data_IF_311075570969
#
_entry.id   IF_311075570969
#
_cell.length_a   1.000
_cell.length_b   1.000
_cell.length_c   1.000
_cell.angle_alpha   90.00
_cell.angle_beta   90.00
_cell.angle_gamma   90.00
#
_symmetry.space_group_name_H-M   'P 1'
#
loop_
_entity.id
_entity.type
_entity.pdbx_description
1 polymer ?
#
# COMPACT_ATOMS: atom_id res chain seq x y z
N UNK A 1 12.94 15.84 -2.94
CA UNK A 1 13.75 14.36 -3.13
C UNK A 1 13.02 13.52 -2.07
N UNK A 2 12.67 12.39 -2.33
CA UNK A 2 11.84 11.59 -1.47
C UNK A 2 12.64 11.23 -0.62
N UNK A 3 12.31 10.67 1.10
CA UNK A 3 13.28 10.13 2.09
C UNK A 3 13.69 8.81 1.58
N UNK A 4 14.71 8.55 1.41
CA UNK A 4 15.03 6.92 0.92
C UNK A 4 15.14 5.84 2.49
N UNK A 5 14.51 5.12 1.65
CA UNK A 5 14.06 3.86 3.14
C UNK A 5 15.14 3.53 3.18
N UNK A 6 15.51 3.93 4.71
CA UNK A 6 17.15 2.58 4.84
C UNK A 6 16.64 1.37 5.78
N UNK A 7 15.15 1.58 6.77
CA UNK A 7 14.27 0.18 7.57
C UNK A 7 13.76 -0.57 6.74
N UNK A 8 14.48 -1.87 6.50
CA UNK A 8 13.88 -2.83 5.45
C UNK A 8 12.97 -3.93 6.36
N UNK A 9 13.38 -3.58 7.93
CA UNK A 9 12.80 -4.72 8.73
C UNK A 9 10.92 -4.87 8.79
N UNK A 10 10.53 -3.62 8.50
CA UNK A 10 9.07 -3.71 9.00
C UNK A 10 8.82 -3.72 6.92
N UNK A 11 9.24 -4.35 6.23
CA UNK A 11 8.41 -4.43 5.08
C UNK A 11 8.55 -6.14 4.94
N UNK A 12 9.92 -6.76 5.38
CA UNK A 12 10.45 -8.02 5.28
C UNK A 12 9.05 -8.66 6.39
N UNK A 13 9.24 -8.39 7.36
CA UNK A 13 7.70 -8.90 8.16
C UNK A 13 6.39 -9.14 7.47
N UNK A 14 6.26 -8.05 6.50
CA UNK A 14 4.87 -7.72 5.68
C UNK A 14 5.26 -9.00 4.76
N UNK A 15 6.20 -8.86 4.27
CA UNK A 15 6.66 -10.26 3.06
C UNK A 15 5.89 -11.70 3.89
N UNK A 16 7.17 -11.63 4.78
CA UNK A 16 6.52 -13.03 5.68
C UNK A 16 5.05 -13.33 5.43
N UNK A 17 4.20 -12.31 6.30
CA UNK A 17 3.00 -12.33 6.33
C UNK A 17 2.16 -12.10 5.04
N UNK A 18 2.50 -12.10 4.40
CA UNK A 18 2.38 -12.57 2.55
C UNK A 18 2.32 -14.02 2.27
N UNK A 19 3.06 -14.24 3.07
CA UNK A 19 3.60 -15.70 2.39
C UNK A 19 4.85 -15.60 1.24
N UNK A 20 5.64 -14.57 1.18
CA UNK A 20 6.46 -13.96 0.03
C UNK A 20 7.67 -13.62 0.79
N UNK A 21 8.31 -14.38 1.49
CA UNK A 21 9.36 -13.91 2.41
C UNK A 21 10.69 -13.49 1.10
N UNK A 22 11.51 -12.50 1.16
CA UNK A 22 12.79 -12.58 0.28
C UNK A 22 13.28 -12.92 -0.02
N UNK A 23 13.85 -13.82 -0.86
CA UNK A 23 14.26 -15.27 -1.48
C UNK A 23 13.76 -16.85 -0.79
N UNK A 24 12.62 -16.48 -0.40
CA UNK A 24 11.65 -17.80 0.04
C UNK A 24 11.31 -18.33 -1.25
N UNK A 25 11.21 -18.05 -2.36
CA UNK A 25 10.84 -18.96 -3.75
C UNK A 25 11.84 -19.63 -4.29
N UNK A 26 11.50 -20.68 -4.17
CA UNK A 26 12.85 -22.13 -4.59
C UNK A 26 12.67 -21.77 -6.17
N UNK A 27 11.52 -22.12 -6.54
CA UNK A 27 11.29 -21.89 -8.04
C UNK A 27 12.10 -20.43 -8.71
N UNK A 28 12.64 -20.65 -10.21
CA UNK A 28 13.46 -19.73 -10.91
C UNK A 28 11.97 -19.06 -11.01
N UNK A 29 10.88 -18.85 -10.91
CA UNK A 29 9.77 -18.51 -11.51
C UNK A 29 9.17 -16.84 -10.70
N UNK A 30 9.62 -17.48 -9.37
CA UNK A 30 9.78 -16.36 -8.01
C UNK A 30 7.69 -16.09 -7.66
N UNK A 31 7.75 -14.99 -7.35
CA UNK A 31 6.60 -15.31 -6.54
C UNK A 31 5.44 -14.26 -7.97
N UNK A 32 4.69 -15.25 -7.75
CA UNK A 32 2.95 -14.49 -8.93
C UNK A 32 2.78 -13.73 -8.80
N UNK A 33 2.74 -12.37 -10.00
CA UNK A 33 2.23 -11.25 -9.84
C UNK A 33 0.65 -11.54 -10.91
N UNK A 34 0.78 -12.61 -10.54
CA UNK A 34 -0.67 -12.73 -11.27
C UNK A 34 -1.75 -11.83 -10.77
N UNK A 35 -2.96 -11.52 -11.77
CA UNK A 35 -4.25 -11.17 -11.15
C UNK A 35 -4.95 -12.15 -10.27
N UNK A 36 -4.82 -13.79 -10.59
CA UNK A 36 -5.54 -14.47 -10.38
C UNK A 36 -4.55 -14.96 -8.26
N UNK A 37 -3.44 -15.06 -8.81
CA UNK A 37 -2.67 -14.66 -7.20
C UNK A 37 -3.39 -13.54 -6.20
N UNK A 38 -3.25 -12.42 -7.15
CA UNK A 38 -4.09 -11.35 -6.35
C UNK A 38 -5.23 -11.14 -6.05
N UNK A 39 -6.06 -11.76 -6.65
CA UNK A 39 -7.83 -12.00 -6.51
C UNK A 39 -7.95 -12.63 -5.51
N UNK A 40 -7.20 -13.94 -4.64
CA UNK A 40 -7.43 -14.43 -3.46
C UNK A 40 -8.17 -13.77 -2.21
N UNK A 41 -9.64 -13.79 -1.28
CA UNK A 41 -9.95 -13.45 -0.74
C UNK A 41 -9.07 -12.90 0.84
N UNK A 42 -7.91 -13.68 0.84
CA UNK A 42 -7.45 -13.54 1.97
C UNK A 42 -6.22 -12.89 1.78
N UNK A 43 -5.73 -12.94 0.95
CA UNK A 43 -4.71 -12.07 0.31
C UNK A 43 -5.18 -10.14 -0.43
N UNK A 44 -6.21 -10.09 -0.06
CA UNK A 44 -6.74 -9.03 -0.75
C UNK A 44 -7.32 -8.68 1.04
N UNK A 45 -7.75 -8.95 1.64
CA UNK A 45 -7.60 -8.37 3.14
C UNK A 45 -6.58 -7.91 3.85
N UNK A 46 -5.10 -9.18 3.73
CA UNK A 46 -4.10 -8.80 3.98
C UNK A 46 -3.34 -7.63 3.62
N UNK A 47 -3.49 -7.49 2.26
CA UNK A 47 -3.03 -6.16 1.68
C UNK A 47 -3.57 -4.65 2.26
N UNK A 48 -5.07 -4.54 2.12
CA UNK A 48 -5.89 -3.81 2.69
C UNK A 48 -5.48 -3.25 4.02
N UNK A 49 -5.07 -4.38 5.15
CA UNK A 49 -4.13 -4.02 6.29
C UNK A 49 -3.01 -3.40 6.33
N UNK A 50 -2.38 -3.27 5.46
CA UNK A 50 -1.10 -2.55 5.02
C UNK A 50 -1.59 -0.95 4.78
N UNK A 51 -2.78 -0.46 4.47
CA UNK A 51 -3.29 0.69 4.38
C UNK A 51 -2.34 2.11 5.35
N UNK A 52 -3.10 1.15 6.83
CA UNK A 52 -2.96 2.13 7.72
C UNK A 52 -1.13 2.14 8.43
N UNK A 53 -0.69 1.39 8.17
CA UNK A 53 0.93 1.29 8.93
C UNK A 53 1.61 2.11 8.07
N UNK A 54 1.53 1.87 6.06
CA UNK A 54 1.74 2.88 5.02
C UNK A 54 1.85 3.59 5.58
N UNK A 55 0.74 4.46 5.62
CA UNK A 55 0.32 5.80 5.61
C UNK A 55 0.94 6.49 6.65
N UNK A 56 0.86 5.58 7.93
CA UNK A 56 1.33 5.87 9.30
C UNK A 56 3.30 6.57 9.12
N UNK A 57 3.53 5.92 8.17
CA UNK A 57 5.17 6.31 8.07
C UNK A 57 6.29 4.64 8.60
N UNK A 58 5.29 3.56 8.70
CA UNK A 58 5.99 2.12 9.03
C UNK A 58 7.21 2.43 8.07
N UNK A 59 7.77 2.85 6.94
CA UNK A 59 8.81 3.30 5.91
C UNK A 59 9.69 4.67 6.25
N UNK A 60 9.36 5.46 6.77
CA UNK A 60 9.30 6.48 6.35
C UNK A 60 9.81 7.17 8.61
N UNK A 61 10.02 6.40 8.96
CA UNK A 61 11.03 6.70 10.74
C UNK A 61 9.60 6.87 11.78
N UNK A 62 8.32 6.81 11.32
CA UNK A 62 6.87 7.57 11.83
C UNK A 62 6.83 8.75 11.10
N UNK A 63 7.39 8.77 10.19
CA UNK A 63 6.81 10.32 9.10
C UNK A 63 5.59 9.86 8.34
N UNK A 64 4.45 9.91 8.94
CA UNK A 64 3.23 9.49 7.35
C UNK A 64 3.82 10.20 6.06
N UNK A 65 3.21 9.74 5.35
CA UNK A 65 2.82 9.57 4.11
C UNK A 65 1.93 10.83 3.63
N UNK A 66 2.43 12.39 2.99
CA UNK A 66 1.76 13.10 2.76
C UNK A 66 0.78 12.27 1.65
N UNK A 67 -0.63 12.84 1.85
CA UNK A 67 -1.67 12.51 0.70
C UNK A 67 -1.48 13.32 -0.61
N UNK A 68 -1.37 14.63 -0.59
CA UNK A 68 -1.11 15.45 -1.69
C UNK A 68 0.33 14.95 -2.53
N UNK A 69 1.13 14.26 -1.88
CA UNK A 69 2.23 13.57 -2.70
C UNK A 69 1.56 12.39 -2.99
N UNK A 70 0.80 11.88 -2.60
CA UNK A 70 0.50 10.37 -2.91
C UNK A 70 -0.46 10.65 -4.13
N UNK A 71 -1.59 11.53 -4.23
CA UNK A 71 -2.10 11.50 -4.85
C UNK A 71 -1.56 12.35 -6.50
N UNK A 72 -0.55 13.04 -6.15
CA UNK A 72 -0.02 13.32 -7.62
C UNK A 72 1.16 12.61 -7.80
N UNK A 73 1.60 10.87 -7.54
CA UNK A 73 2.03 10.45 -7.74
C UNK A 73 1.37 9.06 -8.56
N UNK A 74 0.50 9.22 -7.88
CA UNK A 74 -0.66 8.00 -8.38
C UNK A 74 -1.80 8.62 -9.55
N UNK A 75 -1.58 9.98 -9.84
CA UNK A 75 -1.84 11.03 -11.11
C UNK A 75 -3.14 10.85 -10.41
N UNK A 76 -4.23 11.38 -11.41
CA UNK A 76 -5.27 11.84 -11.11
C UNK A 76 -6.41 10.99 -11.86
N UNK A 77 -6.14 9.67 -11.10
CA UNK A 77 -7.30 8.56 -11.29
C UNK A 77 -8.42 8.58 -10.73
N UNK A 78 -8.45 9.37 -9.46
CA UNK A 78 -9.72 8.82 -8.57
C UNK A 78 -11.01 9.50 -9.16
N UNK A 79 -11.96 8.48 -8.48
CA UNK A 79 -13.31 9.36 -8.75
C UNK A 79 -13.59 10.46 -8.25
N UNK A 80 -14.72 11.48 -8.67
CA UNK A 80 -15.16 12.57 -7.73
C UNK A 80 -15.54 12.09 -6.52
N UNK A 81 -16.54 10.91 -5.95
CA UNK A 81 -16.51 10.61 -4.86
C UNK A 81 -15.39 10.26 -3.93
N UNK A 82 -14.46 9.19 -4.39
CA UNK A 82 -13.08 9.47 -3.66
C UNK A 82 -12.30 10.22 -3.17
N UNK A 83 -12.30 11.33 -3.94
CA UNK A 83 -11.90 13.06 -3.60
C UNK A 83 -12.70 13.25 -2.48
N UNK A 84 -13.82 13.52 -2.67
CA UNK A 84 -14.96 13.83 -1.86
C UNK A 84 -14.84 13.46 -0.17
N UNK A 85 -14.83 12.35 -0.35
CA UNK A 85 -14.19 11.34 0.98
C UNK A 85 -13.29 11.60 1.55
N UNK A 86 -12.12 11.69 0.48
CA UNK A 86 -10.62 11.68 1.10
C UNK A 86 -10.75 13.69 1.59
N UNK A 87 -11.38 13.96 0.73
CA UNK A 87 -11.07 15.94 1.69
C UNK A 87 -11.92 15.82 2.81
N UNK A 88 -12.70 15.07 3.06
CA UNK A 88 -13.54 15.27 4.12
C UNK A 88 -13.34 14.55 5.59
N UNK A 89 -12.02 13.59 5.12
CA UNK A 89 -11.58 12.72 6.25
C UNK A 89 -10.42 13.73 7.11
N UNK A 90 -9.63 13.31 8.11
CA UNK A 90 -8.90 13.97 9.20
C UNK A 90 -7.85 13.41 7.68
N UNK A 91 -7.15 14.57 7.90
CA UNK A 91 -5.41 14.65 7.46
C UNK A 91 -4.79 13.28 7.85
N UNK A 92 -4.92 12.85 8.37
CA UNK A 92 -4.21 11.03 9.10
C UNK A 92 -4.49 10.41 8.28
N UNK A 93 -5.72 9.98 7.75
CA UNK A 93 -6.53 8.84 7.37
C UNK A 93 -6.67 9.30 6.19
N UNK A 94 -6.17 10.38 5.19
CA UNK A 94 -6.58 10.70 3.32
C UNK A 94 -5.43 9.51 3.25
N UNK A 95 -4.53 9.59 3.48
CA UNK A 95 -3.17 8.76 2.59
C UNK A 95 -3.51 7.06 3.25
N UNK A 96 -4.38 6.33 3.93
CA UNK A 96 -4.90 5.23 3.81
C UNK A 96 -6.43 4.98 3.35
N UNK A 97 -6.78 6.11 3.72
CA UNK A 97 -7.74 6.25 2.13
C UNK A 97 -7.52 6.12 0.95
N UNK A 98 -6.68 6.48 0.58
CA UNK A 98 -6.36 6.15 -0.95
C UNK A 98 -5.92 4.97 -1.40
N UNK A 99 -4.73 4.43 -0.61
CA UNK A 99 -4.71 2.91 -0.58
C UNK A 99 -5.82 2.07 -0.48
N UNK A 100 -7.16 2.39 0.40
CA UNK A 100 -8.00 1.62 0.35
C UNK A 100 -8.91 1.71 -0.79
N UNK A 101 -8.70 2.76 -1.48
CA UNK A 101 -9.76 3.43 -2.14
C UNK A 101 -9.90 2.26 -3.37
N UNK A 102 -11.14 2.09 -4.29
CA UNK A 102 -11.89 1.25 -5.18
C UNK A 102 -10.82 1.31 -6.25
N UNK A 103 -9.85 2.54 -6.61
CA UNK A 103 -9.41 2.66 -7.75
C UNK A 103 -7.84 1.90 -7.60
N UNK A 104 -7.26 2.03 -6.39
CA UNK A 104 -6.36 1.57 -5.70
C UNK A 104 -6.01 -0.03 -5.97
N UNK A 105 -7.64 -0.66 -5.40
CA UNK A 105 -7.59 -1.99 -5.71
C UNK A 105 -8.29 -2.27 -6.99
N UNK A 106 -8.17 -1.69 -7.95
CA UNK A 106 -8.66 -2.07 -9.19
C UNK A 106 -7.09 -1.95 -10.22
N UNK A 107 -6.97 -3.57 -10.82
CA UNK A 107 -6.29 -4.33 -11.51
C UNK A 107 -6.49 -4.06 -13.16
#
# INVERSE_FOLDING_TARGET
IGNEVDNFRPINGILDQLGMPLYGCVTPDGYKNTKEAWLSSDTMIRRSSLAIPLSGGLLGRGKPISAEKLMATLGNNFSAQTRTVIENSSPELRAALIFGSPEFMRY
#
